data_IF_805623535581
#
_entry.id   IF_805623535581
#
_cell.length_a   1.000
_cell.length_b   1.000
_cell.length_c   1.000
_cell.angle_alpha   90.00
_cell.angle_beta   90.00
_cell.angle_gamma   90.00
#
_symmetry.space_group_name_H-M   'P 1'
#
loop_
_entity.id
_entity.type
_entity.pdbx_description
1 polymer ?
#
# COMPACT_ATOMS: atom_id res chain seq x y z
N UNK A 1 23.62 14.35 -19.02
CA UNK A 1 22.44 14.64 -17.80
C UNK A 1 21.92 15.68 -18.25
N UNK A 2 20.97 15.97 -18.41
CA UNK A 2 20.35 17.45 -17.75
C UNK A 2 19.30 17.36 -16.82
N UNK A 3 19.20 18.28 -15.79
CA UNK A 3 18.29 17.93 -14.58
C UNK A 3 17.02 18.95 -14.99
N UNK A 4 15.90 18.21 -14.29
CA UNK A 4 14.59 18.84 -14.52
C UNK A 4 14.54 19.27 -13.34
N UNK A 5 14.72 20.82 -13.14
CA UNK A 5 14.23 21.80 -12.12
C UNK A 5 12.98 22.23 -13.24
N UNK A 6 11.59 21.54 -12.57
CA UNK A 6 10.43 22.81 -12.50
C UNK A 6 8.84 22.17 -12.39
N UNK A 7 8.66 22.56 -10.77
CA UNK A 7 7.65 21.90 -10.61
C UNK A 7 7.32 22.13 -9.07
N UNK A 8 7.76 22.97 -8.63
CA UNK A 8 6.94 23.34 -7.13
C UNK A 8 5.64 24.46 -7.34
N UNK A 9 4.57 23.37 -7.93
CA UNK A 9 3.33 23.64 -7.38
C UNK A 9 2.84 22.92 -6.24
N UNK A 10 2.27 23.31 -5.30
CA UNK A 10 1.60 23.33 -4.03
C UNK A 10 1.48 21.87 -3.88
N UNK A 11 2.00 20.82 -3.05
CA UNK A 11 2.03 19.83 -2.29
C UNK A 11 0.40 19.24 -2.43
N UNK A 12 0.73 18.14 -3.19
CA UNK A 12 0.03 16.46 -2.89
C UNK A 12 0.67 15.84 -2.96
N UNK A 13 2.16 15.99 -2.28
CA UNK A 13 3.13 14.46 -1.46
C UNK A 13 2.37 14.20 -0.64
N UNK A 14 2.05 12.60 -0.95
CA UNK A 14 1.21 11.99 0.09
C UNK A 14 2.31 10.37 0.59
N UNK A 15 1.76 9.77 0.80
CA UNK A 15 2.38 9.07 1.58
C UNK A 15 1.45 7.07 1.31
N UNK A 16 2.03 6.02 0.09
CA UNK A 16 1.53 5.45 -0.02
C UNK A 16 1.51 4.36 0.93
N UNK A 17 0.89 3.81 1.39
CA UNK A 17 1.19 2.32 1.95
C UNK A 17 0.70 1.13 1.11
N UNK A 18 2.01 0.55 0.97
CA UNK A 18 2.62 -0.35 -0.74
C UNK A 18 2.51 -2.02 -0.03
N UNK A 19 1.62 -2.53 -1.29
CA UNK A 19 1.90 -4.39 -0.50
C UNK A 19 3.22 -4.68 -1.60
N UNK A 20 3.94 -5.48 -1.18
CA UNK A 20 4.62 -6.68 -1.87
C UNK A 20 4.02 -8.00 -1.61
N UNK A 21 3.27 -8.75 -3.06
CA UNK A 21 2.90 -10.12 -2.90
C UNK A 21 3.73 -10.40 -3.68
N UNK A 22 4.78 -11.40 -3.49
CA UNK A 22 5.70 -11.88 -4.66
C UNK A 22 6.26 -10.97 -5.02
N UNK A 23 6.08 -11.32 -6.30
CA UNK A 23 6.94 -9.90 -7.05
C UNK A 23 6.05 -8.99 -7.65
N UNK A 24 4.70 -8.99 -7.33
CA UNK A 24 3.51 -7.88 -7.40
C UNK A 24 3.85 -6.31 -6.13
N UNK A 25 3.86 -5.11 -7.20
CA UNK A 25 3.94 -4.22 -5.99
C UNK A 25 2.74 -3.99 -6.25
N UNK A 26 2.01 -3.41 -5.36
CA UNK A 26 0.66 -2.86 -5.55
C UNK A 26 0.64 -1.52 -4.25
N UNK A 27 -0.38 -0.60 -5.02
CA UNK A 27 -0.93 0.45 -3.36
C UNK A 27 -1.99 0.11 -3.02
N UNK A 28 -1.45 -0.01 -1.81
CA UNK A 28 -2.70 -0.70 -0.91
C UNK A 28 -3.88 0.47 -0.32
N UNK A 29 -3.18 1.76 0.18
CA UNK A 29 -3.43 2.71 0.41
C UNK A 29 -3.01 4.35 0.36
N UNK A 30 -3.51 5.40 0.39
CA UNK A 30 -2.88 6.68 0.28
C UNK A 30 -3.20 7.51 1.90
N UNK A 31 -2.08 8.16 2.31
CA UNK A 31 -3.01 9.36 2.99
C UNK A 31 -1.85 10.51 2.82
N UNK A 32 -2.98 11.88 3.39
CA UNK A 32 -2.20 12.81 3.57
C UNK A 32 -0.54 12.99 4.51
N UNK A 33 -0.18 12.11 5.10
CA UNK A 33 0.23 12.26 6.22
C UNK A 33 0.93 11.06 6.16
N UNK A 34 2.61 11.11 6.94
CA UNK A 34 3.46 9.85 7.10
C UNK A 34 3.21 9.26 7.91
N UNK A 35 2.63 9.72 9.36
CA UNK A 35 2.35 8.82 10.24
C UNK A 35 0.94 8.45 9.85
N UNK A 36 -0.22 8.35 9.55
CA UNK A 36 -1.21 8.05 9.18
C UNK A 36 -0.69 7.21 8.41
N UNK A 37 -0.11 6.65 7.25
CA UNK A 37 0.70 5.52 6.25
C UNK A 37 1.12 4.81 7.09
N UNK A 38 2.39 5.27 8.29
CA UNK A 38 2.98 4.51 9.51
C UNK A 38 1.79 3.94 10.14
N UNK A 39 1.35 4.45 10.92
CA UNK A 39 -0.16 3.60 11.61
C UNK A 39 -1.00 2.01 10.81
N UNK A 40 -1.41 2.44 9.87
CA UNK A 40 -1.48 2.07 8.64
C UNK A 40 -0.98 0.88 8.09
N UNK A 41 0.06 1.06 7.82
CA UNK A 41 1.20 0.20 7.34
C UNK A 41 1.32 -0.95 8.94
N UNK A 42 1.85 -0.12 9.83
CA UNK A 42 1.86 -1.04 11.21
C UNK A 42 1.04 -1.97 11.30
N UNK A 43 -0.64 -1.41 11.33
CA UNK A 43 -1.60 -2.42 11.21
C UNK A 43 -1.66 -3.41 10.34
N UNK A 44 -1.56 -2.63 8.85
CA UNK A 44 -1.82 -4.25 7.81
C UNK A 44 -0.42 -5.46 8.29
N UNK A 45 0.65 -4.95 8.83
CA UNK A 45 1.49 -5.70 9.40
C UNK A 45 1.41 -6.49 10.38
N UNK A 46 0.27 -6.26 11.26
CA UNK A 46 0.36 -7.04 12.46
C UNK A 46 -1.00 -7.93 12.15
N UNK A 47 -1.41 -7.32 11.19
CA UNK A 47 -2.65 -8.57 10.39
C UNK A 47 -1.94 -9.34 9.72
N UNK A 48 -0.80 -9.79 8.76
CA UNK A 48 0.01 -10.24 8.19
C UNK A 48 0.39 -11.33 9.66
N UNK A 49 0.87 -10.96 10.55
CA UNK A 49 1.20 -11.69 11.59
C UNK A 49 0.02 -12.85 12.02
N UNK A 50 -1.01 -11.97 12.53
CA UNK A 50 -2.31 -12.78 13.21
C UNK A 50 -2.93 -13.52 12.29
N UNK A 51 -2.79 -13.52 11.03
CA UNK A 51 -3.19 -14.54 9.77
C UNK A 51 -2.14 -15.18 9.14
N UNK A 52 -1.00 -15.29 9.90
CA UNK A 52 0.49 -16.07 9.32
C UNK A 52 0.11 -17.31 8.73
N UNK A 53 -0.55 -18.33 10.07
CA UNK A 53 -0.79 -19.74 9.37
C UNK A 53 -1.40 -20.08 8.29
N UNK A 54 -2.70 -18.90 8.48
CA UNK A 54 -3.61 -18.99 6.95
C UNK A 54 -2.90 -19.04 5.49
N UNK A 55 -1.93 -17.91 5.72
CA UNK A 55 -1.34 -17.26 4.56
C UNK A 55 -0.02 -18.31 3.97
N UNK A 56 0.20 -18.99 4.97
CA UNK A 56 1.25 -19.95 4.98
C UNK A 56 0.02 -21.55 3.51
N UNK A 57 -0.65 -21.45 4.12
CA UNK A 57 -2.00 -22.73 2.90
C UNK A 57 -2.33 -22.05 1.64
N UNK A 58 -2.14 -20.63 1.65
CA UNK A 58 -2.49 -19.59 0.53
C UNK A 58 -1.63 -19.96 -0.96
N UNK A 59 -1.53 -20.04 -1.89
CA UNK A 59 -0.97 -20.24 -3.03
C UNK A 59 -0.22 -18.89 -3.19
N UNK A 60 -0.42 -17.81 -2.69
CA UNK A 60 -0.25 -16.57 -3.03
C UNK A 60 1.15 -16.47 -1.83
N UNK A 61 2.59 -15.32 -1.99
CA UNK A 61 2.91 -15.35 -1.03
C UNK A 61 2.31 -14.58 0.18
N UNK A 62 2.89 -14.26 1.46
CA UNK A 62 2.19 -13.22 2.53
C UNK A 62 2.71 -11.76 2.08
N UNK A 63 1.88 -11.37 2.09
CA UNK A 63 2.05 -9.31 1.58
C UNK A 63 3.47 -8.99 2.99
N UNK A 64 4.28 -8.17 2.10
CA UNK A 64 5.01 -7.13 3.07
C UNK A 64 4.18 -5.90 2.90
N UNK A 65 4.37 -5.30 3.57
CA UNK A 65 4.03 -3.63 3.64
C UNK A 65 5.31 -2.42 4.26
N UNK A 66 4.93 -1.90 2.93
CA UNK A 66 5.92 -0.59 3.44
C UNK A 66 5.49 0.77 2.93
N UNK A 67 6.07 2.05 3.48
CA UNK A 67 5.23 3.15 2.99
C UNK A 67 6.37 4.02 1.93
N UNK A 68 5.69 4.44 1.00
CA UNK A 68 6.47 5.37 0.17
C UNK A 68 5.55 6.70 -0.57
N UNK A 69 6.51 7.46 -0.35
CA UNK A 69 6.57 8.73 -1.02
C UNK A 69 5.38 8.39 -2.42
N UNK A 70 4.43 9.36 -2.41
CA UNK A 70 3.37 9.12 -3.99
C UNK A 70 2.71 10.38 -4.08
N UNK A 71 2.56 10.45 -6.13
CA UNK A 71 2.07 11.74 -6.18
C UNK A 71 0.91 11.04 -6.60
N UNK A 72 -0.37 11.38 -6.68
CA UNK A 72 -1.76 10.91 -7.21
C UNK A 72 -1.94 11.21 -8.27
N UNK A 73 -0.45 11.68 -9.66
CA UNK A 73 -0.63 11.43 -10.86
C UNK A 73 0.16 10.11 -11.15
N UNK A 74 0.20 9.30 -10.03
CA UNK A 74 1.50 7.94 -9.94
C UNK A 74 0.62 6.99 -10.28
N UNK A 75 -0.92 7.11 -8.95
CA UNK A 75 -1.74 5.71 -9.22
C UNK A 75 -2.34 5.29 -10.30
N UNK A 76 -2.50 4.34 -10.60
CA UNK A 76 -3.11 3.49 -11.56
C UNK A 76 -4.43 4.16 -11.90
N UNK A 77 -5.29 4.33 -13.47
CA UNK A 77 -6.60 5.09 -13.21
C UNK A 77 -7.45 3.76 -12.82
N UNK A 78 -8.64 4.00 -12.43
CA UNK A 78 -9.49 3.39 -11.34
C UNK A 78 -8.86 2.64 -10.37
N UNK A 79 -7.65 3.04 -9.28
CA UNK A 79 -7.33 3.00 -8.67
C UNK A 79 -8.13 2.80 -7.43
N UNK A 80 -8.28 2.13 -6.59
CA UNK A 80 -9.32 1.65 -5.39
C UNK A 80 -8.43 0.97 -4.68
N UNK A 81 -8.67 1.75 -2.75
CA UNK A 81 -7.83 1.08 -1.71
C UNK A 81 -8.02 -0.17 -1.59
N UNK A 82 -6.81 -1.50 -1.24
CA UNK A 82 -6.85 -2.39 -1.04
C UNK A 82 -7.24 -2.66 0.04
N UNK A 83 -8.49 -3.58 0.30
CA UNK A 83 -9.44 -3.88 1.47
C UNK A 83 -8.27 -4.63 2.32
N UNK A 84 -8.45 -4.14 3.81
CA UNK A 84 -7.34 -4.86 4.68
C UNK A 84 -7.37 -6.45 4.77
N UNK A 85 -6.67 -6.88 5.28
CA UNK A 85 -6.50 -8.46 5.20
C UNK A 85 -7.72 -8.99 6.14
N UNK A 86 -8.02 -8.54 7.15
CA UNK A 86 -9.00 -8.70 7.80
C UNK A 86 -10.90 -8.24 6.99
N UNK A 87 -10.86 -8.20 6.40
CA UNK A 87 -11.78 -8.05 5.18
C UNK A 87 -12.12 -8.74 4.33
N UNK A 88 -10.90 -9.47 3.96
CA UNK A 88 -10.31 -10.25 2.95
C UNK A 88 -11.00 -11.53 2.97
N UNK A 89 -12.02 -11.80 4.19
CA UNK A 89 -12.34 -12.30 4.11
C UNK A 89 -13.97 -12.72 4.22
N UNK A 90 -14.34 -11.90 4.00
CA UNK A 90 -15.53 -11.22 3.85
C UNK A 90 -16.08 -11.80 2.26
N UNK A 91 -15.82 -12.07 1.54
CA UNK A 91 -16.06 -12.59 -0.30
C UNK A 91 -15.76 -11.56 -1.10
N UNK A 92 -15.36 -11.72 -2.11
CA UNK A 92 -15.63 -11.37 -3.52
C UNK A 92 -16.12 -12.28 -4.47
N UNK A 93 -16.94 -12.96 -5.03
CA UNK A 93 -18.68 -12.39 -5.00
C UNK A 93 -18.04 -10.95 -5.86
#
# INVERSE_FOLDING_TARGET
MPGRKRGENTRDGMWAVVALIGRTRKVANIYPTREAALTDCAWRRDQVRAYAHFLEQSPDPAPTYHIAPIHRAELPKGWKPMPALGVLHGRFA
#
